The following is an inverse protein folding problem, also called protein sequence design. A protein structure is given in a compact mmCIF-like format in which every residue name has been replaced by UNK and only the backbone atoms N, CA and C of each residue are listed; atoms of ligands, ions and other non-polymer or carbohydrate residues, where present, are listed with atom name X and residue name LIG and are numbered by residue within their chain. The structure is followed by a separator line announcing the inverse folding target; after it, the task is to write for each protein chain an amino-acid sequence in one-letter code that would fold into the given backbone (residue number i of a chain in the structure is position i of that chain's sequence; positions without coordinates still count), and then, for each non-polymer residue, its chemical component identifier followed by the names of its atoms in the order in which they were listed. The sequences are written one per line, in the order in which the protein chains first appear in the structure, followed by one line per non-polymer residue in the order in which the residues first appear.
data_IF_666981816106
#
_entry.id   IF_666981816106
#
_cell.length_a   1.000
_cell.length_b   1.000
_cell.length_c   1.000
_cell.angle_alpha   90.00
_cell.angle_beta   90.00
_cell.angle_gamma   90.00
#
_symmetry.space_group_name_H-M   'P 1'
#
loop_
_entity.id
_entity.type
_entity.pdbx_description
1 polymer ?
#
# COMPACT_ATOMS: atom_id res chain seq x y z
N UNK A 1 21.59 14.36 7.64
CA UNK A 1 20.09 14.18 8.30
C UNK A 1 20.16 13.16 8.75
N UNK A 2 19.80 12.62 10.18
CA UNK A 2 20.07 11.47 10.77
C UNK A 2 18.77 10.26 9.63
N UNK A 3 19.56 9.05 9.51
CA UNK A 3 18.74 8.11 9.07
C UNK A 3 17.69 7.48 9.73
N UNK A 4 17.55 7.44 11.36
CA UNK A 4 16.43 7.20 12.06
C UNK A 4 15.34 8.08 12.60
N UNK A 5 16.01 9.30 12.19
CA UNK A 5 14.56 10.33 11.92
C UNK A 5 13.90 10.52 10.50
N UNK A 6 14.80 9.80 9.12
CA UNK A 6 14.21 9.52 8.23
C UNK A 6 13.31 8.87 8.02
N UNK A 7 13.64 7.34 8.75
CA UNK A 7 12.93 5.98 8.98
C UNK A 7 11.88 6.52 9.10
N UNK A 8 11.86 6.80 10.95
CA UNK A 8 10.46 7.25 11.31
C UNK A 8 9.51 8.49 10.79
N UNK A 9 10.12 9.13 9.89
CA UNK A 9 9.54 9.75 8.86
C UNK A 9 8.41 9.14 7.46
N UNK A 10 9.68 8.52 6.99
CA UNK A 10 8.67 7.27 5.84
C UNK A 10 7.76 6.55 7.10
N UNK A 11 7.99 5.64 7.86
CA UNK A 11 6.81 4.80 8.75
C UNK A 11 5.60 5.79 9.12
N UNK A 12 5.74 6.47 9.47
CA UNK A 12 4.52 7.87 9.55
C UNK A 12 4.05 8.67 8.11
N UNK A 13 4.56 8.37 7.29
CA UNK A 13 4.24 8.69 5.95
C UNK A 13 3.98 7.28 5.26
N UNK A 14 4.21 5.83 5.62
CA UNK A 14 3.51 4.86 5.01
C UNK A 14 1.94 4.31 6.05
N UNK A 15 2.17 4.54 7.51
CA UNK A 15 0.63 4.56 8.10
C UNK A 15 -0.22 5.30 7.76
N UNK A 16 0.13 7.09 6.97
CA UNK A 16 -1.39 7.87 7.04
C UNK A 16 -1.55 7.61 5.03
N UNK A 17 -0.45 7.28 4.48
CA UNK A 17 -1.02 6.26 3.17
C UNK A 17 -1.93 5.35 3.73
N UNK A 18 -1.60 4.50 4.71
CA UNK A 18 -1.99 2.84 4.59
C UNK A 18 -3.34 3.65 5.49
N UNK A 19 -3.71 4.50 6.64
CA UNK A 19 -4.81 4.71 6.89
C UNK A 19 -5.72 5.33 5.51
N UNK A 20 -5.12 6.34 4.98
CA UNK A 20 -6.01 7.04 3.81
C UNK A 20 -7.20 6.10 3.00
N UNK A 21 -5.83 5.03 2.82
CA UNK A 21 -6.64 4.09 2.04
C UNK A 21 -7.68 3.20 2.65
N UNK A 22 -7.24 2.66 4.06
CA UNK A 22 -8.69 1.94 4.92
C UNK A 22 -9.31 2.47 4.82
N UNK A 23 -9.53 4.00 5.17
CA UNK A 23 -10.70 4.54 4.96
C UNK A 23 -11.45 4.69 4.00
N UNK A 24 -11.07 5.29 2.81
CA UNK A 24 -11.08 4.95 1.53
C UNK A 24 -12.15 3.86 0.72
N UNK A 25 -11.44 2.82 1.77
CA UNK A 25 -12.60 1.14 1.20
C UNK A 25 -13.55 1.38 1.83
N UNK A 26 -13.55 1.54 3.82
CA UNK A 26 -14.56 1.90 4.40
C UNK A 26 -15.10 2.91 4.09
N UNK A 27 -15.35 3.83 3.35
CA UNK A 27 -16.22 4.83 2.45
C UNK A 27 -17.11 3.91 1.31
N UNK A 28 -16.46 3.09 0.82
CA UNK A 28 -16.93 2.84 -0.68
C UNK A 28 -17.48 1.29 -0.21
N UNK A 29 -16.80 0.60 0.30
CA UNK A 29 -17.48 -0.65 0.73
C UNK A 29 -17.69 -1.36 2.16
N UNK A 30 -19.19 -1.15 2.19
CA UNK A 30 -19.83 -1.17 3.46
C UNK A 30 -19.69 -3.00 3.58
N UNK A 31 -19.13 -3.46 5.08
CA UNK A 31 -18.96 -4.46 5.92
C UNK A 31 -20.70 -5.58 5.79
N UNK A 32 -21.58 -5.04 5.00
CA UNK A 32 -22.68 -6.15 4.58
C UNK A 32 -22.52 -7.42 3.55
N UNK A 33 -21.66 -7.08 2.44
CA UNK A 33 -20.97 -8.06 1.78
C UNK A 33 -20.08 -8.82 2.14
N UNK A 34 -19.24 -9.96 2.42
CA UNK A 34 -18.43 -11.32 2.13
C UNK A 34 -17.31 -10.57 1.16
N UNK A 35 -17.37 -10.36 0.47
CA UNK A 35 -16.73 -9.77 -0.73
C UNK A 35 -15.46 -8.55 -0.07
N UNK A 36 -16.32 -7.31 0.83
CA UNK A 36 -16.14 -6.51 1.29
C UNK A 36 -15.11 -6.58 2.68
N UNK A 37 -14.80 -8.11 2.70
CA UNK A 37 -14.32 -8.60 4.19
C UNK A 37 -12.77 -8.66 3.85
N UNK A 38 -11.87 -9.06 2.55
CA UNK A 38 -10.85 -9.43 2.11
C UNK A 38 -10.41 -7.81 2.08
N UNK A 39 -11.35 -6.95 1.38
CA UNK A 39 -10.03 -5.22 1.06
C UNK A 39 -9.87 -4.90 2.74
N UNK A 40 -11.19 -5.36 3.39
CA UNK A 40 -11.02 -4.15 5.08
C UNK A 40 -9.66 -5.07 6.28
N UNK A 41 -9.57 -6.39 5.71
CA UNK A 41 -8.41 -7.51 6.24
C UNK A 41 -7.05 -6.88 6.25
N UNK A 42 -7.34 -6.69 4.76
CA UNK A 42 -5.80 -6.18 4.08
C UNK A 42 -5.54 -4.57 4.44
N UNK A 43 -6.75 -3.80 4.49
CA UNK A 43 -6.52 -2.38 4.99
C UNK A 43 -5.80 -2.34 6.69
N UNK A 44 -6.28 -3.26 7.23
CA UNK A 44 -6.16 -3.15 8.95
C UNK A 44 -5.34 -3.62 8.61
N UNK A 45 -4.54 -4.78 8.07
CA UNK A 45 -3.62 -5.42 8.78
C UNK A 45 -2.16 -4.64 8.57
N UNK A 46 -2.34 -4.12 7.13
CA UNK A 46 -1.32 -2.64 6.47
C UNK A 46 -1.57 -1.75 7.22
N UNK A 47 -2.67 -1.25 8.18
CA UNK A 47 -2.44 0.31 8.86
C UNK A 47 -1.93 -0.08 10.07
N UNK A 48 -1.83 -1.44 10.70
CA UNK A 48 -1.52 -1.57 11.94
C UNK A 48 0.01 -2.99 12.45
N UNK A 49 -0.56 -3.81 11.56
CA UNK A 49 0.33 -4.76 11.96
C UNK A 49 2.07 -4.58 11.14
N UNK A 50 1.74 -4.03 9.66
CA UNK A 50 2.61 -3.76 9.31
C UNK A 50 3.65 -2.85 9.98
N UNK A 51 3.00 -1.60 10.33
CA UNK A 51 3.59 -0.39 10.93
C UNK A 51 4.59 -0.95 12.02
N UNK A 52 3.96 -1.89 13.10
CA UNK A 52 4.43 -2.01 14.11
C UNK A 52 5.83 -3.21 13.62
N UNK A 53 5.33 -3.79 12.79
CA UNK A 53 6.35 -4.81 12.33
C UNK A 53 7.93 -3.66 11.89
N UNK A 54 7.54 -2.72 11.05
CA UNK A 54 8.44 -2.04 10.57
C UNK A 54 8.99 -1.23 11.59
N UNK A 55 8.68 -0.86 13.14
CA UNK A 55 9.26 -0.08 13.91
C UNK A 55 10.12 -0.87 14.74
N UNK A 56 10.41 -2.86 14.55
CA UNK A 56 11.76 -3.13 14.27
C UNK A 56 12.14 -3.84 13.90
N UNK A 57 13.74 -3.74 13.53
CA UNK A 57 14.40 -3.88 12.67
C UNK A 57 14.48 -5.73 12.29
N UNK A 58 14.04 -6.64 12.82
CA UNK A 58 13.91 -8.35 13.41
C UNK A 58 12.90 -8.38 12.47
N UNK A 59 11.74 -7.72 12.30
CA UNK A 59 10.76 -7.96 12.22
C UNK A 59 10.19 -7.34 10.40
N UNK A 60 11.49 -6.05 10.29
CA UNK A 60 11.33 -5.10 9.02
C UNK A 60 11.57 -5.95 7.68
N UNK A 61 11.95 -6.90 7.17
CA UNK A 61 11.53 -8.06 6.48
C UNK A 61 10.36 -8.38 6.05
N UNK A 62 10.47 -9.30 6.96
CA UNK A 62 8.49 -9.83 7.20
C UNK A 62 8.10 -8.62 6.69
N UNK A 63 7.94 -7.17 7.11
CA UNK A 63 6.76 -6.33 7.11
C UNK A 63 6.45 -5.80 5.64
N UNK A 64 7.72 -5.84 4.78
CA UNK A 64 8.08 -5.44 3.19
C UNK A 64 7.59 -6.93 2.59
N UNK A 65 7.53 -7.72 2.79
CA UNK A 65 6.71 -8.78 2.28
C UNK A 65 5.55 -9.54 2.30
N UNK A 66 5.45 -8.99 3.97
CA UNK A 66 3.67 -8.56 3.72
C UNK A 66 2.51 -7.51 3.00
N UNK A 67 3.64 -6.66 3.14
CA UNK A 67 3.03 -5.38 2.37
C UNK A 67 3.04 -5.55 1.29
N UNK A 68 4.02 -6.41 0.21
CA UNK A 68 4.34 -6.34 -0.77
C UNK A 68 3.19 -7.08 -1.13
N UNK A 69 2.64 -8.05 -0.63
CA UNK A 69 1.72 -9.58 -0.95
C UNK A 69 0.03 -8.67 -0.90
N UNK A 70 0.32 -7.90 0.16
CA UNK A 70 -1.32 -6.98 -0.10
C UNK A 70 -1.06 -6.15 -1.36
N UNK A 71 -0.12 -5.51 -1.36
CA UNK A 71 -0.25 -4.75 -2.89
C UNK A 71 -0.47 -5.33 -4.06
N UNK A 72 0.23 -6.19 -4.22
CA UNK A 72 0.01 -7.16 -5.30
C UNK A 72 -1.47 -7.74 -5.79
N UNK A 73 -1.92 -8.25 -4.61
CA UNK A 73 -3.59 -8.55 -4.30
C UNK A 73 -4.53 -7.49 -4.86
N UNK A 74 -4.27 -6.35 -4.30
CA UNK A 74 -4.72 -4.97 -4.58
C UNK A 74 -4.96 -4.92 -5.85
N UNK A 75 -3.69 -4.95 -6.33
CA UNK A 75 -3.55 -4.53 -7.75
C UNK A 75 -4.00 -5.45 -8.52
N UNK A 76 -4.06 -6.49 -8.61
CA UNK A 76 -4.70 -7.54 -9.45
C UNK A 76 -6.19 -7.27 -9.41
N UNK A 77 -6.58 -6.92 -8.27
CA UNK A 77 -7.97 -6.83 -7.79
C UNK A 77 -8.93 -6.23 -8.32
N UNK A 78 -8.27 -4.78 -8.28
CA UNK A 78 -8.60 -3.15 -9.05
C UNK A 78 -8.45 -3.31 -10.36
N UNK A 79 -7.53 -4.01 -10.83
CA UNK A 79 -7.28 -4.08 -12.21
C UNK A 79 -8.85 -4.86 -13.34
N UNK A 80 -8.85 -6.18 -12.27
CA UNK A 80 -10.09 -7.11 -12.69
C UNK A 80 -11.03 -6.57 -12.69
N UNK A 81 -11.28 -5.48 -11.33
CA UNK A 81 -12.69 -5.00 -11.62
C UNK A 81 -12.79 -3.53 -12.33
N UNK A 82 -11.83 -3.09 -12.63
CA UNK A 82 -11.59 -2.00 -13.70
C UNK A 82 -11.84 -2.67 -14.89
N UNK A 83 -11.37 -3.69 -15.35
CA UNK A 83 -11.64 -4.31 -16.83
C UNK A 83 -13.35 -4.65 -16.49
N UNK A 84 -14.11 -5.52 -15.49
CA UNK A 84 -14.82 -6.13 -15.88
C UNK A 84 -16.14 -4.81 -15.74
N UNK A 85 -15.77 -3.78 -14.96
CA UNK A 85 -16.80 -2.57 -14.95
C UNK A 85 -16.40 -1.44 -15.95
N UNK A 86 -15.46 -1.74 -16.79
CA UNK A 86 -15.21 -0.37 -17.76
C UNK A 86 -16.91 -0.51 -18.93
N UNK A 87 -17.39 0.53 -19.04
CA UNK A 87 -17.75 1.08 -20.48
C UNK A 87 -17.01 1.91 -20.94
N UNK A 88 -17.48 1.13 -22.45
CA UNK A 88 -17.08 1.65 -23.68
C UNK A 88 -18.14 2.85 -23.96
N UNK A 89 -17.08 4.28 -24.71
CA UNK A 89 -15.50 4.30 -25.30
C UNK A 89 -14.37 3.93 -24.51
N UNK A 90 -13.57 4.27 -24.46
CA UNK A 90 -12.10 4.31 -24.03
C UNK A 90 -11.72 5.65 -24.48
N UNK A 91 -11.61 6.15 -23.44
CA UNK A 91 -10.99 7.76 -23.16
C UNK A 91 -10.40 7.50 -22.41
N UNK A 92 -9.02 8.53 -22.77
CA UNK A 92 -7.99 8.68 -21.27
C UNK A 92 -8.58 9.02 -20.39
N UNK A 93 -9.14 10.42 -20.34
CA UNK A 93 -10.22 10.93 -19.02
C UNK A 93 -10.31 9.77 -17.93
N UNK A 94 -11.13 8.79 -19.01
CA UNK A 94 -12.38 8.02 -18.31
C UNK A 94 -11.24 6.64 -18.21
N UNK A 95 -10.51 6.15 -18.43
CA UNK A 95 -8.95 5.38 -17.41
C UNK A 95 -8.61 6.19 -16.31
N UNK A 96 -8.28 7.50 -16.00
CA UNK A 96 -7.65 7.94 -15.24
C UNK A 96 -8.94 8.06 -14.18
N UNK A 97 -9.91 8.64 -14.18
CA UNK A 97 -11.04 9.26 -13.58
C UNK A 97 -12.18 8.08 -12.86
N UNK A 98 -12.34 6.89 -13.68
CA UNK A 98 -13.43 6.06 -13.80
C UNK A 98 -13.01 4.45 -13.85
N UNK A 99 -11.73 4.52 -13.59
CA UNK A 99 -11.13 3.07 -13.11
C UNK A 99 -10.48 3.22 -11.78
N UNK A 100 -10.01 1.93 -11.16
CA UNK A 100 -9.20 2.03 -9.80
C UNK A 100 -7.46 2.34 -10.32
N UNK A 101 -7.46 2.81 -11.65
CA UNK A 101 -6.11 3.06 -11.87
C UNK A 101 -5.32 3.97 -10.70
N UNK A 102 -5.89 5.25 -10.07
CA UNK A 102 -5.61 6.29 -9.22
C UNK A 102 -5.25 5.26 -7.72
N UNK A 103 -6.30 4.33 -7.48
CA UNK A 103 -5.90 3.67 -6.43
C UNK A 103 -5.21 2.65 -6.21
N UNK A 104 -4.39 1.91 -7.51
CA UNK A 104 -2.96 1.62 -7.67
C UNK A 104 -2.05 2.29 -7.52
N UNK A 105 -2.38 3.51 -9.02
CA UNK A 105 -1.03 3.98 -7.96
C UNK A 105 -0.43 4.41 -6.78
N UNK A 106 -1.62 4.97 -5.94
CA UNK A 106 -1.83 5.60 -4.58
C UNK A 106 -0.78 4.37 -3.72
N UNK A 107 -1.31 2.76 -4.13
CA UNK A 107 -0.86 1.55 -3.62
C UNK A 107 0.42 1.36 -4.19
N UNK A 108 0.51 1.19 -5.40
CA UNK A 108 2.39 1.37 -5.43
C UNK A 108 3.37 1.96 -5.08
N UNK A 109 2.60 3.59 -4.69
CA UNK A 109 3.58 4.71 -4.22
C UNK A 109 3.38 3.51 -2.39
N UNK A 110 2.29 3.62 -1.95
CA UNK A 110 3.08 2.80 -0.86
C UNK A 110 3.94 2.10 -0.31
N UNK A 111 3.85 1.06 -1.63
CA UNK A 111 4.72 -0.15 -1.96
C UNK A 111 6.27 0.47 -1.54
N UNK A 112 6.49 1.39 -2.76
CA UNK A 112 7.68 2.30 -2.92
C UNK A 112 8.12 2.84 -1.28
N UNK A 113 7.65 3.40 -0.50
CA UNK A 113 7.89 3.62 0.37
C UNK A 113 8.23 3.17 1.51
N UNK A 114 7.16 1.45 1.79
CA UNK A 114 7.51 -0.19 2.12
C UNK A 114 9.06 -0.31 1.85
N UNK A 115 9.52 -0.33 0.69
CA UNK A 115 10.66 -1.15 0.64
C UNK A 115 11.81 0.48 0.78
N UNK A 116 11.66 1.49 0.65
CA UNK A 116 12.70 3.10 1.26
C UNK A 116 12.90 2.43 2.59
N UNK A 117 11.72 2.14 3.31
CA UNK A 117 12.22 2.25 5.20
C UNK A 117 12.92 0.48 5.15
N UNK A 118 12.44 -1.04 4.65
CA UNK A 118 13.13 -1.81 4.50
C UNK A 118 14.66 -2.03 3.88
N UNK A 119 15.06 -0.94 2.96
CA UNK A 119 16.40 -0.39 2.65
C UNK A 119 17.09 0.31 3.78
N UNK A 120 16.36 1.32 4.67
CA UNK A 120 17.19 2.00 5.61
C UNK A 120 17.71 1.01 6.51
N UNK A 121 17.18 -0.40 6.90
CA UNK A 121 17.32 -1.27 7.58
C UNK A 121 18.37 -2.33 7.47
N UNK A 122 18.67 -2.45 5.82
CA UNK A 122 19.35 -3.78 5.70
C UNK A 122 20.53 -3.03 4.25
N UNK A 123 20.32 -2.12 4.10
CA UNK A 123 21.31 -1.63 2.56
C UNK A 123 22.63 -0.81 3.37
N UNK A 124 23.58 -1.49 3.39
CA UNK A 124 25.23 -1.30 3.96
C UNK A 124 25.64 0.13 3.25
N UNK A 125 26.21 0.81 4.07
CA UNK A 125 26.92 1.84 3.99
C UNK A 125 28.21 1.39 3.20
N UNK A 126 28.26 0.24 2.27
CA UNK A 126 29.46 -0.23 2.06
C UNK A 126 29.78 0.24 0.07
N UNK A 127 28.93 1.16 -0.43
CA UNK A 127 29.27 1.72 -2.25
C UNK A 127 29.06 3.52 -1.54
N UNK A 128 29.85 3.57 -0.36
CA UNK A 128 30.15 5.05 -0.83
C UNK A 128 31.65 4.99 0.21
N UNK A 129 32.34 4.69 -0.86
CA UNK A 129 34.20 4.59 -1.13
C UNK A 129 34.29 5.37 -2.80
#
# INVERSE_FOLDING_TARGET
MNIKSLRINMIVALFLVSLGGFLLHFRIHTLDKPANYIPFLCGLISMTVVILMFMNKKTASYAYLINGMIVILGVITMAHFSYVRFASPFTIRKIFLNTLFADIAILTGKFLISKAIYESYFVKEQELI
#
